data_IF_669801517112
#
_entry.id   IF_669801517112
#
_cell.length_a   1.000
_cell.length_b   1.000
_cell.length_c   1.000
_cell.angle_alpha   90.00
_cell.angle_beta   90.00
_cell.angle_gamma   90.00
#
_symmetry.space_group_name_H-M   'P 1'
#
loop_
_entity.id
_entity.type
_entity.pdbx_description
1 polymer ?
#
# COMPACT_ATOMS: atom_id res chain seq x y z
N UNK A 1 7.45 4.46 -9.78
CA UNK A 1 7.62 5.43 -8.77
C UNK A 1 9.57 5.27 -8.67
N UNK A 2 10.45 6.66 -8.27
CA UNK A 2 11.67 6.44 -8.64
C UNK A 2 12.31 7.06 -6.92
N UNK A 3 13.24 6.06 -6.58
CA UNK A 3 13.62 6.34 -5.03
C UNK A 3 15.86 6.69 -5.44
N UNK A 4 15.91 7.02 -4.84
CA UNK A 4 17.22 6.88 -4.59
C UNK A 4 17.82 5.46 -3.68
N UNK A 5 18.98 4.89 -4.49
CA UNK A 5 19.52 4.02 -3.62
C UNK A 5 19.35 3.04 -2.28
N UNK A 6 19.85 4.35 -1.70
CA UNK A 6 19.96 4.58 -0.08
C UNK A 6 18.28 3.91 0.39
N UNK A 7 16.95 4.42 -0.29
CA UNK A 7 16.15 3.55 0.44
C UNK A 7 15.78 2.91 -0.39
N UNK A 8 16.11 2.30 -0.85
CA UNK A 8 15.77 1.00 -2.00
C UNK A 8 15.14 -0.12 -1.01
N UNK A 9 15.64 -0.19 0.14
CA UNK A 9 15.01 -1.60 0.71
C UNK A 9 13.67 -1.19 1.85
N UNK A 10 14.00 -0.21 2.18
CA UNK A 10 12.58 0.53 2.95
C UNK A 10 11.28 0.68 2.10
N UNK A 11 11.65 1.04 0.61
CA UNK A 11 10.65 0.64 0.04
C UNK A 11 10.05 -0.08 -0.45
N UNK A 12 11.10 -1.39 -1.14
CA UNK A 12 10.75 -2.73 -1.10
C UNK A 12 9.37 -3.00 -0.09
N UNK A 13 9.98 -2.95 1.34
CA UNK A 13 9.58 -4.14 2.36
C UNK A 13 8.65 -3.21 2.38
N UNK A 14 7.85 -2.07 2.07
CA UNK A 14 6.59 -1.34 2.10
C UNK A 14 5.71 -1.93 1.17
N UNK A 15 5.78 -1.54 -0.43
CA UNK A 15 5.86 -2.57 -1.33
C UNK A 15 4.73 -3.94 -0.95
N UNK A 16 6.07 -4.51 -0.47
CA UNK A 16 5.36 -6.07 -0.18
C UNK A 16 4.86 -6.47 1.19
N UNK A 17 4.31 -5.56 1.88
CA UNK A 17 3.60 -5.60 3.35
C UNK A 17 2.52 -5.02 2.61
N UNK A 18 2.17 -4.12 1.50
CA UNK A 18 0.91 -3.57 0.94
C UNK A 18 0.72 -4.74 -0.58
N UNK A 19 0.66 -5.68 -0.43
CA UNK A 19 1.25 -6.83 -1.08
C UNK A 19 0.98 -6.62 -2.33
N UNK A 20 2.30 -5.86 -3.07
CA UNK A 20 2.65 -5.13 -4.43
C UNK A 20 4.32 -6.39 -5.15
N UNK A 21 3.69 -6.50 -6.28
CA UNK A 21 3.98 -7.21 -6.92
C UNK A 21 5.20 -6.83 -7.77
N UNK A 22 6.13 -6.96 -7.73
CA UNK A 22 7.62 -5.95 -8.63
C UNK A 22 7.26 -6.56 -10.01
N UNK A 23 7.63 -5.71 -10.82
CA UNK A 23 7.61 -6.03 -11.98
C UNK A 23 8.28 -5.38 -13.26
N UNK A 24 9.23 -4.14 -12.79
CA UNK A 24 10.40 -4.00 -13.22
C UNK A 24 11.10 -2.85 -11.82
N UNK A 25 12.23 -3.05 -12.52
CA UNK A 25 13.79 -2.21 -11.47
C UNK A 25 14.45 -2.18 -12.57
N UNK A 26 15.09 -0.61 -12.53
CA UNK A 26 15.53 -0.03 -13.78
C UNK A 26 16.52 1.06 -13.00
N UNK A 27 17.71 1.05 -13.20
CA UNK A 27 19.14 1.64 -12.32
C UNK A 27 19.27 2.45 -13.47
N UNK A 28 19.53 4.08 -12.64
CA UNK A 28 19.74 5.43 -13.39
C UNK A 28 20.86 5.93 -12.24
N UNK A 29 22.17 5.37 -12.07
CA UNK A 29 23.00 5.78 -11.68
C UNK A 29 22.46 6.07 -10.13
N UNK A 30 22.64 6.66 -9.52
CA UNK A 30 22.08 6.82 -7.44
C UNK A 30 20.94 6.80 -7.65
N UNK A 31 19.72 6.72 -8.49
CA UNK A 31 17.83 6.54 -8.82
C UNK A 31 17.59 5.48 -9.48
N UNK A 32 16.84 4.80 -8.78
CA UNK A 32 15.92 3.42 -8.85
C UNK A 32 14.51 3.67 -9.37
N UNK A 33 14.14 3.27 -11.00
CA UNK A 33 13.12 3.39 -11.14
C UNK A 33 12.40 1.94 -11.14
N UNK A 34 11.05 1.98 -10.10
CA UNK A 34 10.25 0.93 -9.82
C UNK A 34 8.97 0.88 -9.94
N UNK A 35 8.70 -0.38 -10.77
CA UNK A 35 6.83 -0.52 -10.86
C UNK A 35 6.85 -1.62 -10.15
N UNK A 36 5.56 -1.77 -9.40
CA UNK A 36 5.09 -2.26 -9.01
C UNK A 36 3.45 -2.56 -9.12
N UNK A 37 2.76 -3.97 -9.17
CA UNK A 37 1.19 -3.44 -9.30
C UNK A 37 1.13 -4.16 -8.00
N UNK A 38 0.46 -2.98 -7.39
CA UNK A 38 -0.61 -2.43 -5.65
C UNK A 38 -1.67 -2.85 -5.78
N UNK A 39 -2.50 -3.67 -4.96
CA UNK A 39 -4.27 -3.56 -4.78
C UNK A 39 -4.35 -2.15 -4.28
N UNK A 40 -5.55 -1.37 -5.33
CA UNK A 40 -5.82 0.28 -5.19
C UNK A 40 -5.97 0.46 -3.91
N UNK A 41 -6.71 -0.49 -3.20
CA UNK A 41 -7.17 -0.19 -1.70
C UNK A 41 -6.17 -0.17 -1.08
N UNK A 42 -4.98 -0.81 -1.35
CA UNK A 42 -3.85 -0.50 -0.34
C UNK A 42 -3.23 1.33 -0.56
N UNK A 43 -2.96 1.34 -1.78
CA UNK A 43 -2.57 2.67 -2.58
C UNK A 43 -3.28 4.22 -1.87
N UNK A 44 -4.38 3.52 -1.75
CA UNK A 44 -5.28 4.96 -1.67
C UNK A 44 -5.45 5.16 0.02
N UNK A 45 -5.38 4.37 0.82
CA UNK A 45 -5.30 4.09 2.27
C UNK A 45 -4.32 5.23 3.10
N UNK A 46 -2.93 4.64 3.20
CA UNK A 46 -1.75 5.35 3.45
C UNK A 46 -0.47 5.32 3.12
N UNK A 47 -0.57 4.75 1.59
CA UNK A 47 0.58 4.50 1.03
C UNK A 47 1.51 5.46 0.76
N UNK A 48 0.81 6.44 0.15
CA UNK A 48 1.68 8.40 -0.16
C UNK A 48 2.37 8.25 1.37
N UNK A 49 1.99 8.38 2.23
CA UNK A 49 2.33 8.86 3.11
C UNK A 49 3.69 8.33 3.81
N UNK A 50 3.46 6.95 4.00
CA UNK A 50 4.36 5.67 4.42
C UNK A 50 5.22 6.35 2.95
N UNK A 51 5.58 5.83 1.97
CA UNK A 51 6.31 6.35 1.23
C UNK A 51 7.14 7.59 1.50
N UNK A 52 6.31 8.69 1.32
CA UNK A 52 7.69 9.80 1.77
C UNK A 52 8.06 9.45 2.83
N UNK A 53 7.48 9.07 4.18
CA UNK A 53 7.80 9.08 5.50
C UNK A 53 9.45 8.18 5.31
N UNK A 54 9.31 6.77 4.76
CA UNK A 54 10.07 6.11 4.89
C UNK A 54 11.38 6.24 3.81
N UNK A 55 11.20 7.15 3.03
CA UNK A 55 11.76 7.73 2.76
C UNK A 55 12.68 9.27 2.14
N UNK A 56 12.01 10.12 3.25
CA UNK A 56 12.44 11.21 3.84
C UNK A 56 12.08 12.27 2.45
N UNK A 57 11.26 11.85 2.31
CA UNK A 57 10.58 12.23 0.82
C UNK A 57 11.32 12.27 -0.48
N UNK A 58 12.35 12.04 -0.35
CA UNK A 58 13.01 11.69 -1.79
C UNK A 58 12.29 10.75 -2.59
N UNK A 59 11.34 10.05 -2.14
CA UNK A 59 10.66 8.84 -3.65
C UNK A 59 9.70 9.54 -4.00
N UNK A 60 9.55 9.28 -4.97
CA UNK A 60 8.00 9.77 -6.23
C UNK A 60 7.34 8.82 -6.69
N UNK A 61 5.90 8.97 -6.86
CA UNK A 61 4.80 8.15 -6.64
C UNK A 61 4.07 8.38 -8.01
N UNK A 62 3.85 7.32 -8.79
CA UNK A 62 3.17 8.00 -10.21
C UNK A 62 2.34 6.53 -10.23
N UNK A 63 0.97 6.58 -10.46
CA UNK A 63 0.02 5.12 -10.44
C UNK A 63 -0.98 5.45 -11.33
N UNK A 64 -1.61 4.33 -11.96
CA UNK A 64 -2.18 4.23 -12.67
C UNK A 64 -3.26 2.97 -12.61
N UNK A 65 -4.69 3.10 -12.89
CA UNK A 65 -5.19 1.98 -12.55
C UNK A 65 -4.77 1.15 -13.86
N UNK A 66 -4.77 -0.76 -13.67
CA UNK A 66 -4.60 -1.30 -14.19
C UNK A 66 -5.38 -2.35 -15.05
N UNK A 67 -5.72 -3.67 -13.66
CA UNK A 67 -7.23 -3.85 -13.61
C UNK A 67 -8.20 -4.63 -12.38
N UNK A 68 -8.82 -4.97 -12.46
CA UNK A 68 -9.68 -5.61 -10.97
C UNK A 68 -9.29 -7.08 -11.33
N UNK A 69 -8.96 -7.82 -10.12
CA UNK A 69 -8.49 -9.01 -9.82
C UNK A 69 -9.19 -9.30 -8.57
N UNK A 70 -9.24 -10.76 -9.04
CA UNK A 70 -9.63 -11.71 -7.63
C UNK A 70 -9.23 -11.50 -6.61
N UNK A 71 -9.59 -11.52 -5.28
CA UNK A 71 -8.59 -11.10 -4.14
C UNK A 71 -9.66 -11.74 -3.15
N UNK A 72 -9.34 -11.95 -1.79
CA UNK A 72 -9.98 -12.49 -0.38
C UNK A 72 -10.31 -11.31 0.21
N UNK A 73 -11.28 -10.70 -0.18
CA UNK A 73 -11.81 -9.70 0.53
C UNK A 73 -12.83 -9.65 1.58
N UNK A 74 -12.71 -9.04 2.81
CA UNK A 74 -13.55 -9.30 3.77
C UNK A 74 -14.08 -7.50 4.31
N UNK A 75 -15.78 -7.73 4.87
CA UNK A 75 -16.60 -6.05 5.15
C UNK A 75 -15.94 -6.75 6.59
N UNK A 76 -15.96 -5.03 7.35
CA UNK A 76 -15.06 -5.02 8.45
C UNK A 76 -16.18 -4.06 8.55
N UNK A 77 -17.24 -4.57 9.83
CA UNK A 77 -17.98 -3.15 10.17
C UNK A 77 -17.63 -3.00 11.24
N UNK A 78 -18.15 -1.34 11.96
CA UNK A 78 -17.71 -1.10 12.94
C UNK A 78 -18.50 -0.48 14.00
N UNK A 79 -18.92 -0.97 15.12
CA UNK A 79 -19.75 -0.76 16.34
C UNK A 79 -19.18 -0.11 17.01
N UNK A 80 -19.78 1.22 17.83
CA UNK A 80 -19.94 1.92 18.64
C UNK A 80 -20.83 1.90 19.61
N UNK A 81 -20.93 1.71 20.87
CA UNK A 81 -21.51 1.65 21.79
C UNK A 81 -22.58 0.13 21.42
N UNK A 82 -22.09 -0.42 21.08
CA UNK A 82 -23.29 -2.21 19.80
C UNK A 82 -23.69 -1.23 19.03
N UNK A 83 -24.34 -0.25 18.23
CA UNK A 83 -24.66 0.58 17.50
C UNK A 83 -23.97 0.38 16.08
N UNK A 84 -23.75 0.09 14.99
CA UNK A 84 -23.30 -0.08 13.99
C UNK A 84 -23.30 1.04 13.39
N UNK A 85 -22.55 1.17 12.51
CA UNK A 85 -21.81 2.71 12.12
C UNK A 85 -21.05 2.41 10.45
N UNK A 86 -21.86 2.62 9.45
CA UNK A 86 -21.95 1.94 8.43
C UNK A 86 -20.94 3.20 7.60
N UNK A 87 -21.44 4.04 7.94
CA UNK A 87 -20.11 5.40 7.29
C UNK A 87 -18.35 4.91 7.63
N UNK A 88 -18.28 3.79 8.60
CA UNK A 88 -16.92 3.68 8.90
C UNK A 88 -16.54 1.77 8.25
N UNK A 89 -18.06 1.50 7.86
CA UNK A 89 -17.69 -0.29 7.03
C UNK A 89 -16.33 0.32 6.36
N UNK A 90 -15.36 -0.99 5.84
CA UNK A 90 -14.53 -1.19 5.29
C UNK A 90 -14.44 -2.88 4.48
N UNK A 91 -13.83 -2.41 3.37
CA UNK A 91 -13.57 -3.66 2.25
C UNK A 91 -12.32 -4.03 2.56
N UNK A 92 -11.47 -4.99 3.09
CA UNK A 92 -10.10 -5.09 3.50
C UNK A 92 -10.14 -6.45 3.09
N UNK A 93 -8.63 -6.70 2.29
CA UNK A 93 -7.83 -8.26 2.38
C UNK A 93 -7.62 -8.71 3.51
N UNK A 94 -8.75 -10.42 3.60
CA UNK A 94 -8.68 -10.91 4.26
C UNK A 94 -7.70 -11.21 5.70
N UNK A 95 -6.98 -11.17 5.19
CA UNK A 95 -5.50 -11.17 6.28
C UNK A 95 -4.93 -10.08 6.81
N UNK A 96 -5.44 -8.74 6.45
CA UNK A 96 -5.51 -7.74 7.27
C UNK A 96 -6.74 -7.27 7.76
N UNK A 97 -7.62 -7.69 7.94
CA UNK A 97 -9.14 -8.04 8.69
C UNK A 97 -9.19 -8.40 10.47
N UNK A 98 -7.52 -8.65 10.81
CA UNK A 98 -7.93 -8.72 12.34
C UNK A 98 -7.34 -7.46 12.62
N UNK A 99 -7.93 -6.89 13.32
CA UNK A 99 -8.08 -5.11 14.35
C UNK A 99 -7.89 -5.87 15.43
N UNK A 100 -6.73 -5.92 16.21
CA UNK A 100 -6.05 -5.87 17.39
C UNK A 100 -6.60 -4.78 18.11
N UNK A 101 -7.23 -4.63 19.07
CA UNK A 101 -7.92 -3.95 20.05
C UNK A 101 -6.95 -4.13 21.07
N UNK A 102 -6.06 -3.59 21.82
CA UNK A 102 -5.38 -3.61 23.15
C UNK A 102 -5.78 -4.07 24.10
#
# INVERSE_FOLDING_TARGET
MLVPQEYLGNVITLCVEKRGVQTNMVYHGNQIALTYEIPMGEVVLDFFDRLKSTSRGYASLDYGFKRFQAADMVRVDIMINSERVDALALIVHKDNSTISWP
#
